data_IF_227184914018
#
_entry.id   IF_227184914018
#
_cell.length_a   1.000
_cell.length_b   1.000
_cell.length_c   1.000
_cell.angle_alpha   90.00
_cell.angle_beta   90.00
_cell.angle_gamma   90.00
#
_symmetry.space_group_name_H-M   'P 1'
#
loop_
_entity.id
_entity.type
_entity.pdbx_description
1 polymer ?
#
# COMPACT_ATOMS: atom_id res chain seq x y z
N UNK A 1 -2.66 0.94 2.60
CA UNK A 1 -1.22 0.73 3.00
C UNK A 1 -0.06 0.58 1.77
N UNK A 2 1.16 0.79 1.79
CA UNK A 2 2.18 0.09 1.11
C UNK A 2 2.91 -0.27 1.54
N UNK A 3 3.69 -1.18 1.21
CA UNK A 3 4.96 -2.02 1.67
C UNK A 3 6.17 -1.17 1.98
N UNK A 4 6.83 -0.98 2.90
CA UNK A 4 8.01 0.29 3.21
C UNK A 4 8.51 0.05 4.33
N UNK A 5 9.28 0.78 4.87
CA UNK A 5 9.73 0.37 5.92
C UNK A 5 9.19 1.26 6.82
N UNK A 6 8.19 2.23 6.48
CA UNK A 6 7.37 2.92 7.83
C UNK A 6 6.37 1.87 8.36
N UNK A 7 6.04 0.85 7.21
CA UNK A 7 5.21 -0.55 7.99
C UNK A 7 5.98 -1.04 9.41
N UNK A 8 7.09 -1.48 9.08
CA UNK A 8 8.04 -1.72 10.32
C UNK A 8 8.24 -0.51 11.27
N UNK A 9 8.28 0.21 11.31
CA UNK A 9 8.04 1.29 12.38
C UNK A 9 6.82 1.24 12.77
N UNK A 10 5.55 1.79 12.31
CA UNK A 10 4.20 1.39 12.71
C UNK A 10 3.91 -0.06 13.57
N UNK A 11 4.39 -1.08 13.44
CA UNK A 11 4.23 -2.62 13.67
C UNK A 11 4.64 -2.44 15.14
N UNK A 12 6.38 -1.95 14.92
CA UNK A 12 6.91 -1.38 16.16
C UNK A 12 6.39 -0.69 17.54
N UNK A 13 5.73 0.19 16.99
CA UNK A 13 4.77 0.66 17.56
C UNK A 13 3.73 0.36 18.16
N UNK A 14 3.47 -0.48 17.80
CA UNK A 14 1.58 -1.33 18.01
C UNK A 14 1.88 -2.48 18.47
N UNK A 15 2.83 -3.37 18.32
CA UNK A 15 3.05 -4.49 18.69
C UNK A 15 3.03 -4.60 20.43
N UNK A 16 1.97 -5.49 20.58
CA UNK A 16 1.83 -5.31 22.84
C UNK A 16 3.04 -5.96 23.59
N UNK A 17 2.98 -6.19 24.61
CA UNK A 17 3.93 -6.56 25.40
C UNK A 17 4.60 -7.69 25.06
N UNK A 18 5.45 -8.66 24.78
CA UNK A 18 6.12 -9.54 24.64
C UNK A 18 5.37 -10.20 23.00
N UNK A 19 4.89 -9.35 22.55
CA UNK A 19 4.98 -9.86 20.67
C UNK A 19 6.23 -8.94 20.00
N UNK A 20 6.77 -9.75 19.15
CA UNK A 20 7.64 -9.50 18.00
C UNK A 20 7.31 -8.45 17.15
N UNK A 21 7.90 -7.18 16.92
CA UNK A 21 7.45 -6.23 16.09
C UNK A 21 6.94 -6.86 14.25
N UNK A 22 7.93 -7.95 14.50
CA UNK A 22 7.71 -8.83 12.93
C UNK A 22 7.09 -10.00 12.98
N UNK A 23 6.21 -10.35 13.94
CA UNK A 23 5.05 -11.33 13.95
C UNK A 23 3.94 -10.10 13.59
N UNK A 24 3.87 -9.33 14.89
CA UNK A 24 3.15 -7.89 14.78
C UNK A 24 2.85 -7.52 13.08
N UNK A 25 3.95 -7.02 12.59
CA UNK A 25 3.97 -6.31 11.23
C UNK A 25 3.02 -7.71 10.12
N UNK A 26 3.73 -9.17 10.51
CA UNK A 26 3.55 -9.83 9.25
C UNK A 26 1.43 -10.00 9.76
N UNK A 27 1.00 -10.05 10.81
CA UNK A 27 -0.24 -9.67 11.22
C UNK A 27 -0.69 -8.58 10.16
N UNK A 28 -0.32 -7.21 10.43
CA UNK A 28 -0.77 -6.43 9.77
C UNK A 28 -1.04 -6.27 8.53
N UNK A 29 0.08 -7.00 7.89
CA UNK A 29 0.17 -7.04 6.45
C UNK A 29 -0.71 -8.54 5.50
N UNK A 30 -1.04 -9.44 6.61
CA UNK A 30 -2.24 -10.21 6.39
C UNK A 30 -3.67 -9.70 6.59
N UNK A 31 -3.91 -9.54 7.34
CA UNK A 31 -4.97 -8.46 7.85
C UNK A 31 -5.41 -7.46 6.78
N UNK A 32 -4.38 -6.74 6.20
CA UNK A 32 -4.70 -5.72 5.21
C UNK A 32 -4.68 -5.99 4.28
N UNK A 33 -4.31 -7.35 4.19
CA UNK A 33 -4.12 -8.11 2.14
C UNK A 33 -5.69 -8.98 2.01
N UNK A 34 -6.09 -9.27 3.21
CA UNK A 34 -7.79 -9.98 3.31
C UNK A 34 -9.03 -9.26 2.43
N UNK A 35 -8.49 -7.44 3.26
CA UNK A 35 -9.37 -6.58 3.15
C UNK A 35 -9.18 -5.71 1.81
N UNK A 36 -8.22 -5.87 0.73
CA UNK A 36 -7.94 -5.38 0.04
C UNK A 36 -8.20 -6.33 -1.24
N UNK A 37 -9.31 -6.18 -2.77
CA UNK A 37 -10.04 -6.79 -3.60
C UNK A 37 -9.03 -7.53 -4.26
N UNK A 38 -7.55 -7.32 -4.24
CA UNK A 38 -6.62 -7.67 -5.15
C UNK A 38 -6.06 -8.76 -4.44
N UNK A 39 -5.99 -8.87 -3.13
CA UNK A 39 -5.68 -9.88 -1.88
C UNK A 39 -4.35 -9.66 -1.95
N UNK A 40 -3.93 -8.53 -1.89
CA UNK A 40 -2.46 -8.17 -1.34
C UNK A 40 -2.25 -6.59 -1.40
N UNK A 41 -1.27 -5.97 -0.10
CA UNK A 41 -0.72 -4.47 -0.11
C UNK A 41 -0.51 -4.29 -1.21
N UNK A 42 -0.41 -2.94 -1.24
CA UNK A 42 0.29 -2.24 -2.55
C UNK A 42 1.80 -2.52 -1.89
N UNK A 43 2.72 -2.42 -3.12
CA UNK A 43 4.44 -2.53 -3.04
C UNK A 43 4.88 -0.99 -3.68
N UNK A 44 5.81 -1.11 -3.58
CA UNK A 44 6.48 0.89 -3.86
C UNK A 44 6.43 0.84 -5.35
N UNK A 45 6.08 -0.57 -5.98
CA UNK A 45 6.31 -0.15 -7.63
C UNK A 45 4.88 -0.40 -8.10
N UNK A 46 3.99 -0.60 -7.08
CA UNK A 46 2.31 -0.20 -8.04
C UNK A 46 2.36 1.37 -8.11
N UNK A 47 2.98 2.21 -7.20
CA UNK A 47 2.95 4.00 -6.78
C UNK A 47 3.99 3.90 -8.01
N UNK A 48 4.73 3.77 -7.83
CA UNK A 48 6.38 4.19 -9.39
C UNK A 48 5.07 4.10 -10.47
N UNK A 49 5.24 3.04 -11.20
CA UNK A 49 4.55 2.61 -12.25
C UNK A 49 3.29 3.67 -12.27
N UNK A 50 2.52 3.87 -11.91
CA UNK A 50 1.30 5.00 -12.01
C UNK A 50 1.91 6.44 -12.24
N UNK A 51 3.36 6.64 -11.60
CA UNK A 51 4.04 7.81 -11.65
C UNK A 51 4.59 7.97 -12.63
N UNK A 52 5.15 7.16 -13.26
CA UNK A 52 5.84 6.75 -14.48
C UNK A 52 5.21 6.52 -15.99
N UNK A 53 3.74 6.46 -15.46
CA UNK A 53 2.55 6.51 -16.66
C UNK A 53 2.14 7.68 -16.30
N UNK A 54 2.05 8.76 -15.69
CA UNK A 54 1.45 10.31 -15.43
C UNK A 54 2.31 10.86 -15.76
N UNK A 55 3.72 10.36 -15.90
CA UNK A 55 4.72 11.29 -16.63
C UNK A 55 5.04 10.71 -17.84
N UNK A 56 4.59 9.93 -18.52
CA UNK A 56 4.56 9.66 -20.05
C UNK A 56 3.77 10.43 -20.75
N UNK A 57 4.25 10.51 -22.19
CA UNK A 57 3.37 11.06 -23.23
C UNK A 57 2.14 10.32 -23.32
N UNK A 58 2.00 9.35 -23.16
CA UNK A 58 0.05 8.49 -22.76
C UNK A 58 -0.27 9.34 -22.00
N UNK A 59 -0.25 9.50 -21.41
CA UNK A 59 -1.41 10.45 -20.20
C UNK A 59 -1.07 12.00 -20.69
N UNK A 60 -0.66 12.76 -21.73
CA UNK A 60 -0.87 14.04 -22.02
C UNK A 60 -1.91 14.77 -22.04
N UNK A 61 -3.19 14.17 -22.60
CA UNK A 61 -4.12 14.70 -21.95
C UNK A 61 -5.19 14.50 -20.13
N UNK A 62 -3.76 14.16 -19.74
CA UNK A 62 -4.84 13.77 -18.19
C UNK A 62 -3.99 14.90 -17.21
N UNK A 63 -5.25 15.36 -16.69
CA UNK A 63 -4.94 16.50 -15.45
C UNK A 63 -6.36 16.77 -14.65
N UNK A 64 -5.68 17.28 -13.38
CA UNK A 64 -6.49 17.70 -12.54
C UNK A 64 -7.54 16.38 -11.58
N UNK A 65 -6.85 15.33 -12.23
CA UNK A 65 -7.35 13.86 -11.71
C UNK A 65 -6.95 13.65 -10.00
N UNK A 66 -7.43 12.74 -9.23
CA UNK A 66 -7.18 12.20 -8.43
C UNK A 66 -7.15 10.65 -9.03
N UNK A 67 -6.30 9.92 -8.70
CA UNK A 67 -6.18 8.38 -9.22
C UNK A 67 -5.78 7.75 -7.82
N UNK A 68 -6.62 6.30 -7.17
CA UNK A 68 -6.60 5.69 -6.38
C UNK A 68 -5.72 4.57 -6.62
N UNK A 69 -4.60 4.13 -6.43
CA UNK A 69 -3.22 3.30 -6.74
C UNK A 69 -3.88 2.26 -4.96
N UNK A 70 -4.68 1.34 -4.87
CA UNK A 70 -5.08 0.89 -3.64
C UNK A 70 -5.58 -0.56 -3.70
N UNK A 71 -5.67 -1.28 -5.35
CA UNK A 71 -5.75 -2.61 -5.32
C UNK A 71 -7.57 -2.85 -5.04
N UNK A 72 -8.07 -1.63 -5.19
CA UNK A 72 -9.98 -1.84 -5.12
C UNK A 72 -10.09 -1.26 -3.60
N UNK A 73 -9.30 -0.69 -2.63
CA UNK A 73 -9.87 -1.33 -1.42
C UNK A 73 -10.47 0.23 -1.30
N UNK A 74 -10.19 1.28 -2.40
CA UNK A 74 -11.25 2.84 -1.67
C UNK A 74 -12.83 2.71 -2.98
N UNK A 75 -13.35 1.63 -3.55
CA UNK A 75 -14.28 1.34 -4.31
C UNK A 75 -15.61 1.27 -3.79
N UNK A 76 -15.26 0.52 -2.17
CA UNK A 76 -16.67 -0.75 -1.32
C UNK A 76 -17.65 1.16 -0.70
#
# INVERSE_FOLDING_TARGET
MVDTERVDFIAAALASEGESAEEHRALMVQERSTRVPMGRIAQGDDIANMAAFLSSSESDYMTGLSISVSGGSEMN
#
